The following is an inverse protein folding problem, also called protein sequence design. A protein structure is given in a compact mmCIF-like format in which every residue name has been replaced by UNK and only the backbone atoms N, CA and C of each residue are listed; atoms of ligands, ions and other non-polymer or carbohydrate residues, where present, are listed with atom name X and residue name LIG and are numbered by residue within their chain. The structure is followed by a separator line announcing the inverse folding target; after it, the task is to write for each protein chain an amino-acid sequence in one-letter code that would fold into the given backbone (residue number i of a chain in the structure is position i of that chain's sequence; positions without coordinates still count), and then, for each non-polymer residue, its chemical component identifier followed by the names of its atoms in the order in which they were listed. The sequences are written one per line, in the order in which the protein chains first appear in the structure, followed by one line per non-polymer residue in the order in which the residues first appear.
data_IF_974228819470
#
_entry.id   IF_974228819470
#
_cell.length_a   1.000
_cell.length_b   1.000
_cell.length_c   1.000
_cell.angle_alpha   90.00
_cell.angle_beta   90.00
_cell.angle_gamma   90.00
#
_symmetry.space_group_name_H-M   'P 1'
#
loop_
_entity.id
_entity.type
_entity.pdbx_description
1 polymer ?
#
# COMPACT_ATOMS: atom_id res chain seq x y z
N UNK A 1 15.68 18.60 5.85
CA UNK A 1 14.55 18.13 5.97
C UNK A 1 13.39 18.51 4.95
N UNK A 2 12.43 17.59 4.01
CA UNK A 2 12.27 18.26 3.38
C UNK A 2 10.80 18.62 3.75
N UNK A 3 10.21 19.77 2.88
CA UNK A 3 8.82 20.74 3.33
C UNK A 3 7.93 20.38 2.62
N UNK A 4 7.39 19.35 3.27
CA UNK A 4 6.60 18.50 2.16
C UNK A 4 5.02 18.96 1.69
N UNK A 5 4.38 20.40 2.57
CA UNK A 5 3.72 21.05 2.50
C UNK A 5 4.15 22.04 1.55
N UNK A 6 4.90 22.54 1.19
CA UNK A 6 5.71 23.61 0.02
C UNK A 6 5.83 22.46 -1.14
N UNK A 7 6.44 21.18 -1.32
CA UNK A 7 6.43 20.58 -2.29
C UNK A 7 4.62 19.74 -2.49
N UNK A 8 4.19 19.54 -1.97
CA UNK A 8 3.08 19.54 -2.18
C UNK A 8 1.82 20.38 -2.88
N UNK A 9 2.69 21.77 -2.00
CA UNK A 9 2.03 23.07 -3.32
C UNK A 9 2.47 23.23 -4.71
N UNK A 10 3.81 22.65 -4.63
CA UNK A 10 4.59 23.33 -6.08
C UNK A 10 3.63 21.93 -6.79
N UNK A 11 3.61 20.71 -6.45
CA UNK A 11 3.21 19.67 -7.39
C UNK A 11 2.06 20.08 -7.27
N UNK A 12 1.12 20.77 -6.59
CA UNK A 12 -0.08 21.41 -7.40
C UNK A 12 -0.21 22.01 -8.06
N UNK A 13 0.67 23.29 -8.51
CA UNK A 13 0.97 24.27 -9.41
C UNK A 13 1.62 23.94 -10.63
N UNK A 14 2.64 22.63 -10.87
CA UNK A 14 3.16 21.77 -11.96
C UNK A 14 2.07 21.13 -12.58
N UNK A 15 0.69 20.58 -12.28
CA UNK A 15 0.22 19.88 -12.86
C UNK A 15 -1.27 20.37 -14.10
N UNK A 16 -1.24 19.53 -14.70
CA UNK A 16 -2.36 20.86 -15.65
C UNK A 16 -3.30 21.05 -15.09
N UNK A 17 -4.43 21.92 -15.29
CA UNK A 17 -5.71 22.50 -14.76
C UNK A 17 -6.53 21.88 -16.25
N UNK A 18 -7.41 21.81 -15.41
CA UNK A 18 -8.20 20.97 -14.05
C UNK A 18 -7.05 19.77 -13.38
N UNK A 19 -6.87 19.48 -12.80
CA UNK A 19 -6.53 18.40 -12.17
C UNK A 19 -7.18 17.38 -12.04
N UNK A 20 -8.64 17.06 -12.75
CA UNK A 20 -9.04 15.55 -13.34
C UNK A 20 -8.03 15.11 -14.10
N UNK A 21 -7.14 16.32 -15.05
CA UNK A 21 -6.25 15.34 -16.12
C UNK A 21 -4.78 15.06 -14.92
N UNK A 22 -5.07 14.86 -14.19
CA UNK A 22 -3.76 14.57 -13.73
C UNK A 22 -3.28 13.10 -13.80
N UNK A 23 -4.24 12.25 -13.81
CA UNK A 23 -3.82 10.92 -14.60
C UNK A 23 -2.70 10.93 -16.18
N UNK A 24 -2.88 12.05 -16.78
CA UNK A 24 -1.84 12.14 -18.00
C UNK A 24 -0.52 12.28 -16.98
N UNK A 25 0.01 12.84 -16.19
CA UNK A 25 1.08 13.24 -15.90
C UNK A 25 1.82 11.81 -14.83
N UNK A 26 0.67 11.54 -13.97
CA UNK A 26 0.97 10.44 -13.06
C UNK A 26 1.11 9.07 -13.66
N UNK A 27 0.49 8.93 -14.75
CA UNK A 27 -0.01 7.60 -15.39
C UNK A 27 -0.80 6.89 -14.51
N UNK A 28 -1.58 5.71 -15.17
CA UNK A 28 -2.79 4.97 -15.04
C UNK A 28 -2.70 4.63 -13.27
N UNK A 29 -1.42 3.35 -13.08
CA UNK A 29 -1.39 3.06 -11.69
C UNK A 29 -0.82 3.68 -10.73
N UNK A 30 -0.36 5.06 -10.94
CA UNK A 30 -0.09 5.75 -9.63
C UNK A 30 -1.58 6.61 -9.39
N UNK A 31 -2.11 7.08 -10.32
CA UNK A 31 -3.45 7.50 -10.60
C UNK A 31 -4.65 6.29 -9.78
N UNK A 32 -4.41 5.31 -10.13
CA UNK A 32 -5.39 4.73 -9.31
C UNK A 32 -5.18 4.05 -8.05
N UNK A 33 -3.92 3.99 -7.45
CA UNK A 33 -3.66 3.73 -6.11
C UNK A 33 -3.94 5.47 -5.08
N UNK A 34 -3.59 6.87 -5.88
CA UNK A 34 -4.37 7.94 -5.43
C UNK A 34 -5.60 7.68 -4.96
N UNK A 35 -6.44 7.38 -6.14
CA UNK A 35 -7.72 7.25 -5.97
C UNK A 35 -8.01 6.17 -4.99
N UNK A 36 -7.42 4.85 -4.55
CA UNK A 36 -8.01 4.16 -3.59
C UNK A 36 -7.33 4.69 -2.06
N UNK A 37 -6.09 5.76 -2.19
CA UNK A 37 -6.12 6.81 -1.49
C UNK A 37 -6.95 7.62 -0.40
N UNK A 38 -7.72 8.14 -1.60
CA UNK A 38 -9.02 9.36 -1.10
C UNK A 38 -9.51 7.96 -0.99
N UNK A 39 -10.83 7.21 -1.95
CA UNK A 39 -11.72 6.46 -1.25
C UNK A 39 -12.02 5.67 0.35
N UNK A 40 -10.25 5.20 0.59
CA UNK A 40 -10.00 4.77 2.15
C UNK A 40 -10.20 6.20 2.66
N UNK A 41 -10.28 7.16 2.74
CA UNK A 41 -10.13 8.14 3.75
C UNK A 41 -8.65 8.70 3.98
N UNK A 42 -7.38 7.93 3.58
CA UNK A 42 -6.41 8.53 3.76
C UNK A 42 -5.99 9.52 3.01
N UNK A 43 -6.62 10.02 1.85
CA UNK A 43 -5.72 11.34 1.31
C UNK A 43 -7.59 12.12 1.40
N UNK A 44 -7.69 12.60 2.89
CA UNK A 44 -8.29 13.69 2.95
C UNK A 44 -7.80 14.88 3.93
N UNK A 45 -8.48 16.12 4.09
CA UNK A 45 -8.13 17.23 4.51
C UNK A 45 -7.77 16.36 5.80
N UNK A 46 -6.90 17.07 6.71
CA UNK A 46 -6.45 16.55 8.22
C UNK A 46 -6.00 15.42 8.75
N UNK A 47 -6.43 14.43 7.54
CA UNK A 47 -6.44 13.05 8.38
C UNK A 47 -4.92 12.31 7.70
N UNK A 48 -4.00 11.40 8.46
CA UNK A 48 -2.95 10.81 8.25
C UNK A 48 -2.83 9.85 6.72
N UNK A 49 -2.02 10.10 6.13
CA UNK A 49 -1.67 9.24 4.83
C UNK A 49 -1.66 8.04 5.17
N UNK A 50 -1.11 7.32 6.23
CA UNK A 50 -1.04 5.82 6.67
C UNK A 50 -2.36 5.08 7.45
N UNK A 51 -2.74 5.45 7.89
CA UNK A 51 -4.29 4.67 8.62
C UNK A 51 -5.45 5.93 7.96
N UNK A 52 -5.29 6.85 7.90
CA UNK A 52 -7.06 7.64 7.59
C UNK A 52 -7.10 8.25 8.85
N UNK A 53 -6.67 8.40 10.34
CA UNK A 53 -7.37 9.00 11.65
C UNK A 53 -6.86 10.77 11.70
N UNK A 54 -7.61 11.12 11.62
CA UNK A 54 -7.70 12.44 12.23
C UNK A 54 -6.36 12.80 12.63
N UNK A 55 -5.82 14.02 11.50
CA UNK A 55 -4.56 14.55 12.25
C UNK A 55 -4.42 15.82 13.50
N UNK A 56 -3.76 15.88 14.54
CA UNK A 56 -3.81 16.99 15.15
C UNK A 56 -3.47 18.50 14.54
N UNK A 57 -4.28 19.28 14.65
CA UNK A 57 -4.38 20.63 14.28
C UNK A 57 -2.70 21.25 14.26
N UNK A 58 -1.95 20.95 15.48
CA UNK A 58 -0.47 21.78 15.31
C UNK A 58 0.02 21.25 14.45
N UNK A 59 -0.19 19.38 14.17
CA UNK A 59 0.45 18.61 13.31
C UNK A 59 0.49 19.08 11.86
N UNK A 60 -0.58 19.40 11.72
CA UNK A 60 -0.95 19.96 10.41
C UNK A 60 -0.37 21.43 10.14
N UNK A 61 -0.29 22.35 11.04
CA UNK A 61 0.60 23.65 10.91
C UNK A 61 2.03 23.75 11.37
N UNK A 62 2.70 22.42 11.10
CA UNK A 62 4.01 21.66 11.83
C UNK A 62 4.54 21.58 10.04
N UNK A 63 3.43 21.28 8.79
CA UNK A 63 3.70 20.24 7.84
C UNK A 63 3.80 19.07 8.18
N UNK A 64 2.97 18.73 9.37
CA UNK A 64 3.28 16.89 9.27
C UNK A 64 1.77 16.25 8.35
N UNK A 65 2.13 15.46 7.70
CA UNK A 65 1.32 14.75 6.46
C UNK A 65 0.53 13.00 7.49
N UNK A 66 1.45 12.67 8.44
CA UNK A 66 1.47 11.58 9.11
C UNK A 66 2.32 11.94 10.43
N UNK A 67 1.09 10.96 11.07
CA UNK A 67 1.48 11.17 12.78
C UNK A 67 2.82 10.30 13.03
N UNK A 68 4.07 11.17 13.68
CA UNK A 68 5.55 10.70 14.01
C UNK A 68 5.34 9.28 14.20
N UNK A 69 5.06 7.98 15.06
CA UNK A 69 4.97 6.81 14.69
C UNK A 69 4.32 6.14 14.00
N UNK A 70 3.67 7.01 13.32
CA UNK A 70 2.88 6.09 11.23
C UNK A 70 4.30 6.59 10.53
N UNK A 71 4.49 7.72 10.60
CA UNK A 71 5.70 7.82 9.44
C UNK A 71 7.05 6.78 9.98
N UNK A 72 7.49 6.61 11.18
CA UNK A 72 8.65 5.69 11.56
C UNK A 72 8.64 4.16 11.50
N UNK A 73 6.84 4.10 11.40
CA UNK A 73 6.73 2.76 10.68
C UNK A 73 6.62 2.48 9.02
N UNK A 74 6.17 3.70 8.76
CA UNK A 74 6.39 3.84 7.25
C UNK A 74 7.74 3.99 7.13
N UNK A 75 9.20 4.42 7.53
CA UNK A 75 9.95 4.02 7.16
C UNK A 75 10.59 2.85 7.22
N UNK A 76 9.86 2.10 8.33
CA UNK A 76 10.48 0.50 8.28
C UNK A 76 9.97 -0.48 7.48
N UNK A 77 8.82 -0.43 7.08
CA UNK A 77 8.07 -0.91 5.50
C UNK A 77 9.16 -0.77 4.58
N UNK A 78 10.03 0.89 4.59
CA UNK A 78 10.56 0.74 2.95
C UNK A 78 11.91 0.33 3.70
N UNK A 79 12.47 0.31 4.32
CA UNK A 79 13.99 -0.25 4.60
C UNK A 79 13.90 -2.22 4.39
N UNK A 80 12.92 -2.56 5.12
CA UNK A 80 12.63 -3.94 4.97
C UNK A 80 12.08 -4.17 3.08
N UNK A 81 11.77 -3.30 2.59
CA UNK A 81 11.54 -3.67 0.72
C UNK A 81 12.20 -2.30 0.04
N UNK A 82 13.39 -2.32 -0.38
CA UNK A 82 14.18 -1.42 -0.78
C UNK A 82 13.99 -1.26 -2.41
N UNK A 83 13.70 -2.62 -2.59
CA UNK A 83 12.95 -2.95 -4.27
C UNK A 83 12.25 -2.41 -4.45
N UNK A 84 11.19 -1.77 -4.09
CA UNK A 84 9.80 -1.98 -4.29
C UNK A 84 9.34 -0.36 -3.73
N UNK A 85 8.34 0.20 -4.72
CA UNK A 85 7.74 1.63 -4.67
C UNK A 85 7.12 1.31 -3.56
N UNK A 86 7.21 2.08 -2.46
CA UNK A 86 5.76 2.33 -1.51
C UNK A 86 4.73 2.74 -1.52
N UNK A 87 4.32 3.10 -2.97
CA UNK A 87 3.04 3.52 -3.33
C UNK A 87 2.21 2.85 -3.60
N UNK A 88 3.05 1.88 -4.95
CA UNK A 88 1.78 0.89 -6.23
C UNK A 88 2.46 -0.41 -5.88
N UNK A 89 3.80 -0.57 -4.71
CA UNK A 89 4.06 -2.02 -4.70
C UNK A 89 4.79 -2.91 -5.59
N UNK A 90 5.28 -2.32 -6.65
CA UNK A 90 5.69 -2.49 -8.42
C UNK A 90 7.25 -2.57 -7.56
N UNK A 91 8.23 -2.94 -8.71
CA UNK A 91 9.98 -3.23 -8.83
C UNK A 91 10.40 -2.03 -9.24
N UNK A 92 11.04 -0.91 -8.37
CA UNK A 92 11.70 -0.45 -8.32
C UNK A 92 12.75 -0.22 -9.63
N UNK A 93 12.85 0.63 -10.43
CA UNK A 93 14.49 0.97 -10.76
C UNK A 93 15.88 0.93 -10.41
N UNK A 94 16.28 0.28 -11.06
CA UNK A 94 18.09 -0.26 -10.75
C UNK A 94 18.64 0.87 -9.63
N UNK A 95 18.58 1.69 -10.62
CA UNK A 95 19.26 3.24 -9.82
C UNK A 95 18.76 3.74 -8.61
N UNK A 96 16.95 3.74 -8.22
CA UNK A 96 16.50 3.60 -6.89
C UNK A 96 17.44 2.37 -6.16
N UNK A 97 16.66 1.21 -6.84
CA UNK A 97 17.39 0.65 -5.15
C UNK A 97 18.66 0.41 -4.76
N UNK A 98 19.89 0.92 -5.49
CA UNK A 98 21.02 1.32 -5.21
C UNK A 98 21.17 2.59 -4.64
N UNK A 99 20.59 3.39 -4.20
CA UNK A 99 20.42 4.67 -3.71
C UNK A 99 20.04 4.09 -1.78
N UNK A 100 19.03 2.92 -2.17
CA UNK A 100 19.44 2.28 -0.29
C UNK A 100 20.48 1.95 0.05
N UNK A 101 21.68 1.45 -0.87
CA UNK A 101 22.55 0.90 -0.65
C UNK A 101 23.51 1.68 -0.15
N UNK A 102 23.66 3.40 -0.68
CA UNK A 102 24.46 4.38 0.07
C UNK A 102 23.84 4.69 1.14
N UNK A 103 24.84 5.24 2.31
CA UNK A 103 24.80 6.27 3.13
C UNK A 103 24.33 7.14 3.43
N UNK A 104 22.73 7.30 3.51
CA UNK A 104 21.90 8.85 3.40
C UNK A 104 20.65 8.93 4.52
N UNK A 105 20.33 9.84 4.97
CA UNK A 105 19.20 9.98 5.73
C UNK A 105 18.07 9.53 4.46
N UNK A 106 17.20 8.65 4.75
CA UNK A 106 16.01 8.14 4.60
C UNK A 106 14.76 8.94 4.54
N UNK A 107 14.51 9.61 6.05
CA UNK A 107 13.96 10.86 6.53
C UNK A 107 14.06 12.01 5.39
N UNK A 108 15.34 12.27 5.07
CA UNK A 108 15.04 13.60 4.21
C UNK A 108 15.03 13.10 2.82
N UNK A 109 15.30 12.03 2.37
CA UNK A 109 15.76 11.56 0.92
C UNK A 109 14.41 10.66 0.83
N UNK A 110 13.31 10.72 0.83
CA UNK A 110 11.62 9.66 0.92
C UNK A 110 11.78 9.53 -0.06
N UNK A 111 12.13 10.03 -1.29
CA UNK A 111 11.44 10.21 -2.68
C UNK A 111 11.87 9.08 -3.34
N UNK A 112 13.25 8.93 -3.07
CA UNK A 112 13.64 7.38 -3.86
C UNK A 112 13.55 5.98 -3.55
N UNK A 113 12.31 5.96 -2.83
CA UNK A 113 10.99 4.69 -2.20
C UNK A 113 10.45 4.84 -3.55
N UNK A 114 10.15 5.83 -4.00
CA UNK A 114 9.00 5.80 -4.86
C UNK A 114 9.13 5.86 -6.47
N UNK A 115 8.70 5.21 -7.55
CA UNK A 115 8.64 5.83 -8.72
C UNK A 115 8.65 7.09 -9.12
N UNK A 116 8.92 8.15 -10.00
CA UNK A 116 9.14 9.39 -10.21
C UNK A 116 7.29 10.23 -10.12
N UNK A 117 6.56 9.23 -11.34
CA UNK A 117 5.21 9.37 -10.96
C UNK A 117 4.24 8.80 -9.72
N UNK A 118 4.82 7.88 -9.24
CA UNK A 118 4.31 7.41 -7.52
C UNK A 118 4.50 8.36 -6.76
N UNK A 119 5.83 9.26 -6.73
CA UNK A 119 6.04 10.58 -5.76
C UNK A 119 5.32 11.23 -6.22
N UNK A 120 5.23 11.81 -7.38
CA UNK A 120 3.77 12.98 -7.74
C UNK A 120 2.84 12.55 -7.45
N UNK A 121 2.02 11.20 -7.78
CA UNK A 121 0.88 11.01 -6.98
C UNK A 121 0.53 10.95 -4.95
N UNK A 122 1.92 10.56 -4.68
CA UNK A 122 1.89 11.09 -3.08
C UNK A 122 1.60 12.28 -3.02
N UNK A 123 2.65 13.24 -3.68
CA UNK A 123 2.48 14.79 -3.30
C UNK A 123 1.19 15.03 -3.40
N UNK A 124 0.31 15.06 -4.31
CA UNK A 124 -0.82 15.19 -4.73
C UNK A 124 -1.73 14.92 -3.67
N UNK A 125 -1.60 13.73 -2.88
CA UNK A 125 -2.34 12.94 -1.58
C UNK A 125 -2.30 13.82 -0.70
N UNK A 126 -0.81 14.48 -0.35
CA UNK A 126 -0.42 15.40 1.03
C UNK A 126 -1.31 16.62 0.62
N UNK A 127 -1.28 16.94 -0.68
CA UNK A 127 -1.94 18.10 -1.36
C UNK A 127 -3.62 18.23 -0.85
N UNK A 128 -4.26 16.96 -0.76
CA UNK A 128 -5.44 16.97 -0.22
C UNK A 128 -5.60 16.57 1.66
N UNK A 129 -4.63 16.44 2.30
CA UNK A 129 -4.10 16.72 3.25
C UNK A 129 -4.44 18.05 3.90
N UNK A 130 -3.58 18.95 3.30
CA UNK A 130 -2.74 20.16 3.81
C UNK A 130 -3.90 21.03 3.34
N UNK A 131 -5.03 20.65 2.44
CA UNK A 131 -5.98 21.31 2.18
C UNK A 131 -5.93 22.25 0.45
N UNK A 132 -4.52 22.15 -0.01
CA UNK A 132 -4.55 22.94 -1.54
C UNK A 132 -4.96 21.72 -2.85
N UNK A 133 -5.61 20.97 -2.68
CA UNK A 133 -6.47 20.38 -3.46
C UNK A 133 -7.56 19.49 -2.77
N UNK A 134 -9.07 19.31 -3.86
CA UNK A 134 -10.23 18.96 -3.51
C UNK A 134 -9.79 17.26 -3.63
N UNK A 135 -10.28 16.64 -2.76
CA UNK A 135 -10.37 14.68 -2.94
C UNK A 135 -11.02 14.74 -4.42
N UNK A 136 -12.04 15.57 -4.72
CA UNK A 136 -13.22 15.68 -6.14
C UNK A 136 -12.62 16.18 -7.31
N UNK A 137 -11.44 16.57 -7.13
CA UNK A 137 -10.42 17.17 -7.86
C UNK A 137 -9.39 16.41 -8.67
N UNK A 138 -8.97 15.13 -7.96
CA UNK A 138 -8.34 14.37 -8.28
C UNK A 138 -8.90 13.11 -8.85
N UNK A 139 -10.30 13.04 -8.27
CA UNK A 139 -11.08 11.18 -8.54
C UNK A 139 -12.06 11.86 -9.48
N UNK A 140 -12.69 12.77 -9.36
CA UNK A 140 -14.01 13.26 -9.80
C UNK A 140 -15.15 12.54 -8.99
N UNK A 141 -16.38 12.56 -9.18
CA UNK A 141 -17.32 12.57 -8.44
C UNK A 141 -16.79 11.40 -7.54
N UNK A 142 -16.75 11.36 -6.41
CA UNK A 142 -15.84 10.21 -5.55
C UNK A 142 -17.56 9.70 -5.06
N UNK A 143 -18.12 8.14 -5.48
CA UNK A 143 -19.20 7.52 -4.99
C UNK A 143 -18.28 6.45 -3.29
N UNK A 144 -19.23 7.05 -2.54
CA UNK A 144 -18.36 6.69 -1.26
C UNK A 144 -18.34 5.11 -1.47
N UNK A 145 -17.04 4.94 -0.70
CA UNK A 145 -16.78 3.10 -0.65
C UNK A 145 -17.45 2.49 0.34
N UNK A 146 -18.83 1.49 -0.51
CA UNK A 146 -19.15 0.84 0.20
C UNK A 146 -18.05 -0.49 -0.21
N UNK A 147 -17.73 -1.29 1.37
CA UNK A 147 -17.26 -2.35 1.65
C UNK A 147 -18.23 -3.46 0.82
N UNK A 148 -17.72 -4.39 -0.38
CA UNK A 148 -18.19 -5.69 -0.75
C UNK A 148 -18.30 -6.27 0.56
N UNK A 149 -20.13 -6.53 1.36
CA UNK A 149 -20.00 -7.46 1.94
C UNK A 149 -19.83 -8.66 1.43
N UNK A 150 -18.94 -9.57 1.89
CA UNK A 150 -18.81 -10.90 1.23
C UNK A 150 -19.87 -11.51 2.35
N UNK A 151 -20.91 -11.88 0.95
CA UNK A 151 -22.09 -12.87 1.68
C UNK A 151 -21.15 -14.58 2.00
N UNK A 152 -21.00 -14.51 3.14
CA UNK A 152 -20.52 -15.81 3.63
C UNK A 152 -21.54 -16.82 3.12
N UNK A 153 -20.91 -17.45 2.04
CA UNK A 153 -21.62 -18.44 2.34
C UNK A 153 -21.93 -19.84 3.64
N UNK A 154 -22.98 -19.18 3.84
CA UNK A 154 -23.57 -20.34 5.08
C UNK A 154 -23.16 -22.02 4.22
N UNK A 155 -21.96 -22.26 4.60
CA UNK A 155 -21.64 -24.02 4.09
C UNK A 155 -23.07 -24.65 5.07
N UNK A 156 -23.66 -25.32 4.85
CA UNK A 156 -24.83 -25.88 5.39
C UNK A 156 -23.86 -26.85 6.02
N UNK A 157 -24.00 -27.37 7.52
CA UNK A 157 -23.06 -28.13 8.45
C UNK A 157 -24.00 -29.41 8.57
N UNK A 158 -23.71 -30.60 7.11
CA UNK A 158 -23.79 -31.67 7.20
C UNK A 158 -22.86 -32.70 7.64
N UNK A 159 -22.87 -32.51 9.01
CA UNK A 159 -21.84 -33.47 9.78
C UNK A 159 -22.58 -34.47 10.44
N UNK A 160 -22.82 -35.83 9.62
CA UNK A 160 -23.46 -36.50 10.19
C UNK A 160 -22.53 -37.90 10.00
N UNK A 161 -22.06 -38.51 10.91
CA UNK A 161 -21.30 -39.66 11.35
C UNK A 161 -21.22 -40.99 9.92
N UNK A 162 -19.64 -40.93 10.14
CA UNK A 162 -19.42 -42.50 10.13
C UNK A 162 -18.10 -42.53 10.99
N UNK A 163 -17.72 -43.04 12.75
CA UNK A 163 -17.65 -43.34 13.02
C UNK A 163 -17.57 -44.87 12.95
N UNK A 164 -16.12 -45.66 12.25
CA UNK A 164 -15.44 -46.90 12.47
C UNK A 164 -14.36 -47.32 11.52
N UNK A 165 -13.32 -47.70 11.96
CA UNK A 165 -12.68 -48.58 11.19
C UNK A 165 -11.48 -48.13 10.75
N UNK A 166 -10.25 -47.91 11.95
CA UNK A 166 -9.08 -47.51 11.72
C UNK A 166 -8.31 -48.30 12.43
N UNK A 167 -8.56 -49.41 12.61
CA UNK A 167 -7.94 -50.24 13.67
C UNK A 167 -8.02 -51.68 13.34
N UNK A 168 -6.95 -52.29 12.20
CA UNK A 168 -6.05 -53.48 11.72
C UNK A 168 -5.60 -53.14 11.06
N UNK A 169 -4.22 -53.68 11.20
CA UNK A 169 -3.26 -54.39 10.32
C UNK A 169 -2.11 -53.69 9.62
N UNK A 170 -1.73 -53.14 9.84
CA UNK A 170 0.05 -52.64 9.06
C UNK A 170 0.94 -54.09 9.83
N UNK A 171 0.42 -55.17 9.00
CA UNK A 171 1.90 -56.11 8.65
C UNK A 171 1.28 -57.29 7.44
N UNK A 172 2.52 -56.97 7.03
CA UNK A 172 2.76 -58.42 6.04
C UNK A 172 2.35 -57.82 4.32
N UNK A 173 3.51 -57.38 3.43
CA UNK A 173 3.86 -58.05 2.57
C UNK A 173 4.74 -57.25 1.65
N UNK A 174 6.20 -57.64 2.52
CA UNK A 174 7.93 -58.04 1.41
C UNK A 174 7.54 -59.10 0.82
N UNK A 175 7.05 -59.66 -0.69
CA UNK A 175 7.31 -60.51 -1.60
C UNK A 175 8.42 -60.18 -2.46
N UNK A 176 9.20 -61.30 -1.77
CA UNK A 176 10.86 -61.22 -3.09
C UNK A 176 11.60 -62.66 -2.64
N UNK A 177 11.05 -63.50 -2.89
CA UNK A 177 11.51 -64.41 -4.17
C UNK A 177 12.65 -65.10 -3.80
N UNK A 178 12.54 -66.51 -3.58
CA UNK A 178 13.31 -67.22 -3.75
C UNK A 178 14.94 -67.59 -3.80
N UNK A 179 15.58 -68.65 -3.37
CA UNK A 179 16.79 -69.14 -4.03
C UNK A 179 16.52 -70.29 -3.44
N UNK A 180 16.90 -71.90 -4.17
CA UNK A 180 16.98 -73.00 -3.55
C UNK A 180 18.33 -73.16 -3.98
N UNK A 181 19.08 -74.50 -3.13
CA UNK A 181 20.41 -74.99 -2.90
C UNK A 181 20.65 -75.44 -1.88
N UNK A 182 20.68 -76.17 -1.34
CA UNK A 182 20.91 -77.83 -2.03
C UNK A 182 19.96 -79.01 -1.52
#
# INVERSE_FOLDING_TARGET
MCNYNHESRKAVTDFPAPLRQARTVVGSSAHRELIKAVRKGRAHHGHDLFDGQPLPQQSLAQGHYMMPRNFERSLDLMQRNPHRCQWCGGKLPRHLSQQHLQPHNHREHIDHHFHPNCWQARLLAIAVIFGHARPDDIAGTIRPYRPRRKKWKIVPRSMEYVVEKVFRVRLSKSVGARKGWR
#
